data_IF_844472445988
#
_entry.id   IF_844472445988
#
_cell.length_a   1.000
_cell.length_b   1.000
_cell.length_c   1.000
_cell.angle_alpha   90.00
_cell.angle_beta   90.00
_cell.angle_gamma   90.00
#
_symmetry.space_group_name_H-M   'P 1'
#
loop_
_entity.id
_entity.type
_entity.pdbx_description
1 polymer ?
#
# COMPACT_ATOMS: atom_id res chain seq x y z
N UNK A 1 3.74 24.80 -21.22
CA UNK A 1 3.70 23.92 -19.91
C UNK A 1 4.88 23.14 -20.16
N UNK A 2 5.56 23.64 -20.08
CA UNK A 2 7.18 22.95 -19.65
C UNK A 2 7.07 21.53 -19.05
N UNK A 3 7.63 20.57 -19.83
CA UNK A 3 7.35 19.14 -19.73
C UNK A 3 8.56 18.72 -18.47
N UNK A 4 8.09 18.27 -17.62
CA UNK A 4 9.05 17.91 -16.51
C UNK A 4 9.68 16.94 -16.80
N UNK A 5 11.11 17.10 -17.00
CA UNK A 5 11.86 15.44 -17.61
C UNK A 5 12.05 15.24 -16.24
N UNK A 6 10.92 13.92 -16.55
CA UNK A 6 11.26 13.01 -15.46
C UNK A 6 13.07 12.21 -15.76
N UNK A 7 13.67 12.07 -15.39
CA UNK A 7 15.03 11.47 -15.48
C UNK A 7 14.83 10.12 -16.03
N UNK A 8 15.27 10.15 -17.38
CA UNK A 8 15.87 9.05 -17.83
C UNK A 8 15.97 8.08 -16.79
N UNK A 9 15.39 6.96 -17.58
CA UNK A 9 15.76 5.63 -16.89
C UNK A 9 17.93 5.21 -16.40
N UNK A 10 18.39 6.19 -15.46
CA UNK A 10 19.12 6.40 -15.27
C UNK A 10 19.97 5.25 -14.35
N UNK A 11 21.18 4.90 -14.57
CA UNK A 11 21.86 4.11 -13.48
C UNK A 11 21.78 4.34 -12.18
N UNK A 12 21.41 5.69 -11.77
CA UNK A 12 21.15 6.09 -10.68
C UNK A 12 19.92 4.98 -9.79
N UNK A 13 19.20 4.40 -10.64
CA UNK A 13 18.28 3.57 -10.41
C UNK A 13 18.92 2.33 -9.56
N UNK A 14 20.04 1.85 -10.75
CA UNK A 14 20.95 0.83 -9.90
C UNK A 14 21.97 0.78 -9.00
N UNK A 15 22.76 2.29 -8.27
CA UNK A 15 23.35 2.31 -7.93
C UNK A 15 22.53 2.72 -6.46
N UNK A 16 23.07 2.41 -5.24
CA UNK A 16 22.67 2.48 -3.94
C UNK A 16 23.36 3.90 -4.10
N UNK A 17 22.28 4.90 -3.51
CA UNK A 17 22.84 6.42 -3.24
C UNK A 17 23.87 6.27 -1.99
N UNK A 18 24.94 6.80 -2.31
CA UNK A 18 25.73 7.58 -1.24
C UNK A 18 24.53 7.71 -0.05
N UNK A 19 24.56 6.52 1.56
CA UNK A 19 23.46 6.78 2.19
C UNK A 19 22.37 6.03 2.07
N UNK A 20 22.08 5.11 1.07
CA UNK A 20 20.74 4.56 0.98
C UNK A 20 21.19 3.55 2.31
N UNK A 21 20.11 3.23 3.18
CA UNK A 21 20.30 2.35 3.58
C UNK A 21 20.49 0.32 3.79
N UNK A 22 20.98 0.05 4.29
CA UNK A 22 21.04 -1.48 3.61
C UNK A 22 20.32 -2.12 3.69
N UNK A 23 19.52 -2.70 2.72
CA UNK A 23 18.70 -3.68 2.62
C UNK A 23 18.85 -4.81 1.61
N UNK A 24 18.05 -6.32 1.79
CA UNK A 24 18.55 -7.42 1.39
C UNK A 24 17.10 -7.62 0.42
N UNK A 25 17.72 -8.50 -0.79
CA UNK A 25 16.78 -8.47 -2.07
C UNK A 25 15.71 -9.49 -2.16
N UNK A 26 14.66 -9.56 -2.54
CA UNK A 26 13.69 -10.58 -2.44
C UNK A 26 12.28 -10.74 -2.12
N UNK A 27 11.54 -11.64 -2.48
CA UNK A 27 10.10 -11.11 -1.85
C UNK A 27 9.96 -12.25 -1.73
N UNK A 28 9.11 -12.54 0.25
CA UNK A 28 9.04 -13.74 0.53
C UNK A 28 10.33 -14.75 0.62
N UNK A 29 11.46 -14.36 0.92
CA UNK A 29 12.33 -14.91 1.34
C UNK A 29 12.68 -15.21 2.75
N UNK A 30 13.35 -16.16 3.12
CA UNK A 30 14.15 -16.24 4.25
C UNK A 30 15.25 -15.42 4.44
N UNK A 31 15.30 -14.56 5.26
CA UNK A 31 16.34 -13.47 5.25
C UNK A 31 17.18 -13.69 7.13
N UNK A 32 17.87 -13.45 7.25
CA UNK A 32 19.05 -13.60 8.36
C UNK A 32 19.95 -12.46 8.48
N UNK A 33 19.65 -11.49 9.70
CA UNK A 33 20.72 -9.97 9.75
C UNK A 33 20.58 -10.34 11.33
N UNK A 34 22.21 -8.89 11.52
CA UNK A 34 22.17 -8.68 12.73
C UNK A 34 22.82 -7.09 12.75
N UNK A 35 22.11 -6.35 13.93
CA UNK A 35 23.08 -5.03 13.59
C UNK A 35 23.96 -5.14 14.88
N UNK A 36 24.12 -5.78 15.42
CA UNK A 36 25.14 -6.50 16.21
C UNK A 36 25.74 -7.78 16.08
N UNK A 37 26.94 -8.28 15.88
CA UNK A 37 27.42 -9.11 14.89
C UNK A 37 27.69 -10.24 16.85
N UNK A 38 27.43 -11.21 16.16
CA UNK A 38 26.91 -12.66 16.98
C UNK A 38 25.58 -12.68 17.88
N UNK A 39 24.61 -11.87 17.52
CA UNK A 39 23.63 -11.52 18.07
C UNK A 39 22.60 -12.87 17.46
N UNK A 40 23.01 -13.49 16.49
CA UNK A 40 21.95 -14.29 15.93
C UNK A 40 22.51 -15.64 16.35
N UNK A 41 21.79 -16.64 16.85
CA UNK A 41 22.13 -17.88 17.29
C UNK A 41 22.56 -18.93 16.30
N UNK A 42 23.14 -19.70 16.45
CA UNK A 42 24.05 -20.76 15.17
C UNK A 42 23.23 -22.11 15.45
N UNK A 43 22.55 -22.42 14.22
CA UNK A 43 21.63 -23.86 13.66
C UNK A 43 20.60 -23.85 15.03
N UNK A 44 19.84 -23.05 15.71
CA UNK A 44 18.98 -23.21 16.92
C UNK A 44 18.04 -21.76 16.59
N UNK A 45 16.76 -21.81 16.77
CA UNK A 45 15.83 -20.69 17.12
C UNK A 45 15.67 -20.16 18.39
N UNK A 46 15.39 -20.95 19.45
CA UNK A 46 15.39 -20.56 20.91
C UNK A 46 16.24 -21.94 21.60
N UNK A 47 18.04 -21.81 21.42
CA UNK A 47 18.60 -22.07 22.27
C UNK A 47 18.67 -21.43 24.03
N UNK A 48 18.80 -22.43 24.82
CA UNK A 48 18.40 -22.39 26.26
C UNK A 48 19.35 -20.97 26.60
N UNK A 49 20.25 -20.76 25.95
CA UNK A 49 20.71 -19.04 26.43
C UNK A 49 21.23 -18.53 25.01
N UNK A 50 20.04 -17.67 24.68
CA UNK A 50 20.46 -16.89 23.36
C UNK A 50 21.53 -16.09 23.47
N UNK A 51 21.99 -15.80 22.65
CA UNK A 51 23.84 -14.34 22.71
C UNK A 51 23.84 -13.60 22.31
N UNK A 52 24.25 -12.66 23.55
CA UNK A 52 23.92 -11.69 24.39
C UNK A 52 23.28 -11.09 24.74
N UNK A 53 22.52 -12.63 25.92
CA UNK A 53 21.43 -12.03 26.54
C UNK A 53 20.22 -11.45 26.32
N UNK A 54 19.91 -11.53 24.85
CA UNK A 54 18.69 -11.59 24.45
C UNK A 54 17.59 -12.52 24.02
N UNK A 55 16.81 -12.12 24.35
CA UNK A 55 15.49 -12.97 24.49
C UNK A 55 15.13 -13.75 23.05
N UNK A 56 14.93 -14.68 22.68
CA UNK A 56 14.14 -15.32 21.46
C UNK A 56 12.70 -15.27 21.56
N UNK A 57 11.88 -14.51 20.36
CA UNK A 57 10.81 -14.41 20.14
C UNK A 57 10.15 -14.46 18.83
N UNK A 58 8.87 -15.65 18.48
CA UNK A 58 8.41 -15.92 17.50
C UNK A 58 7.47 -14.91 16.97
N UNK A 59 7.05 -14.17 16.25
CA UNK A 59 5.99 -13.78 14.94
C UNK A 59 5.43 -14.22 14.38
N UNK A 60 4.14 -15.40 14.16
CA UNK A 60 3.99 -15.65 13.13
C UNK A 60 2.90 -15.30 12.55
N UNK A 61 3.03 -14.87 10.89
CA UNK A 61 1.71 -14.58 9.98
C UNK A 61 1.01 -15.48 9.74
N UNK A 62 1.71 -16.78 10.10
CA UNK A 62 0.44 -18.09 9.58
C UNK A 62 -0.10 -18.83 11.00
N UNK A 63 -1.01 -19.83 10.65
CA UNK A 63 -0.63 -20.73 11.64
C UNK A 63 0.11 -21.68 12.12
N UNK A 64 0.84 -22.25 13.09
CA UNK A 64 2.03 -22.69 12.99
C UNK A 64 1.69 -23.92 11.96
N UNK A 65 0.77 -24.56 11.59
CA UNK A 65 0.38 -26.13 11.70
C UNK A 65 0.30 -25.60 10.05
N UNK A 66 0.42 -24.31 9.19
CA UNK A 66 0.62 -24.09 7.85
C UNK A 66 1.59 -24.96 7.18
N UNK A 67 1.40 -25.38 6.05
CA UNK A 67 2.18 -25.83 5.12
C UNK A 67 3.72 -25.39 4.90
N UNK A 68 4.63 -26.16 4.83
CA UNK A 68 5.87 -25.01 4.60
C UNK A 68 6.15 -24.50 4.10
N UNK A 69 5.72 -24.60 2.35
CA UNK A 69 5.58 -23.77 1.57
C UNK A 69 4.73 -22.12 1.68
N UNK A 70 3.92 -22.33 2.51
CA UNK A 70 2.53 -21.03 2.98
C UNK A 70 3.19 -20.26 4.84
N UNK A 71 3.76 -21.26 5.19
CA UNK A 71 4.26 -20.37 6.49
C UNK A 71 4.96 -19.63 6.36
N UNK A 72 4.42 -18.44 6.76
CA UNK A 72 5.24 -17.29 7.48
C UNK A 72 5.82 -17.16 8.68
N UNK A 73 6.84 -16.58 9.43
CA UNK A 73 7.12 -16.67 10.44
C UNK A 73 8.61 -15.56 10.19
N UNK A 74 8.81 -15.31 11.52
CA UNK A 74 9.80 -14.59 11.78
C UNK A 74 10.57 -14.33 13.57
N UNK A 75 11.54 -14.86 13.51
CA UNK A 75 12.48 -14.72 14.67
C UNK A 75 13.17 -13.67 15.60
N UNK A 76 12.79 -12.81 16.55
CA UNK A 76 13.26 -11.88 16.86
C UNK A 76 14.18 -12.51 17.79
N UNK A 77 15.61 -11.78 17.64
CA UNK A 77 16.09 -11.55 19.00
C UNK A 77 16.50 -9.74 19.95
N UNK A 78 15.63 -9.64 20.65
CA UNK A 78 15.34 -8.71 21.06
C UNK A 78 15.98 -8.42 22.53
N UNK A 79 15.76 -7.32 23.07
CA UNK A 79 16.64 -6.44 24.26
C UNK A 79 16.01 -6.74 25.27
N UNK A 80 14.10 -6.61 25.67
CA UNK A 80 13.37 -6.93 25.88
C UNK A 80 12.37 -7.63 25.51
N UNK A 81 11.47 -8.86 26.54
CA UNK A 81 10.58 -9.57 25.24
C UNK A 81 8.69 -8.96 25.27
N UNK A 82 8.25 -8.45 24.11
CA UNK A 82 7.13 -8.57 24.05
C UNK A 82 6.02 -8.30 25.03
N UNK A 83 6.06 -9.56 25.86
CA UNK A 83 5.50 -10.02 26.56
C UNK A 83 5.27 -8.63 27.78
N UNK A 84 5.89 -7.85 27.80
CA UNK A 84 6.44 -6.53 28.41
C UNK A 84 5.79 -5.23 27.96
N UNK A 85 5.33 -5.36 26.72
CA UNK A 85 4.79 -4.34 25.95
C UNK A 85 3.02 -4.18 25.95
N UNK A 86 2.79 -5.92 26.45
CA UNK A 86 0.96 -5.88 26.84
C UNK A 86 0.44 -4.98 28.06
N UNK A 87 1.20 -4.18 28.92
CA UNK A 87 0.41 -4.13 30.33
C UNK A 87 -0.41 -2.83 29.91
N UNK A 88 -1.08 -2.82 30.49
CA UNK A 88 -2.24 -1.58 31.01
C UNK A 88 -2.73 -0.57 30.03
N UNK A 89 -2.70 -1.76 29.03
CA UNK A 89 -3.82 -0.67 27.53
C UNK A 89 -4.79 -0.49 27.94
N UNK A 90 -4.90 1.05 27.49
CA UNK A 90 -6.23 1.82 28.05
C UNK A 90 -6.96 1.68 26.19
N UNK A 91 -8.29 1.75 25.86
CA UNK A 91 -8.89 2.20 24.99
C UNK A 91 -8.61 3.79 24.75
N UNK A 92 -8.37 4.19 23.53
CA UNK A 92 -8.68 5.34 23.43
C UNK A 92 -9.29 5.93 21.94
N UNK A 93 -10.13 6.89 21.87
CA UNK A 93 -10.59 7.45 20.61
C UNK A 93 -10.12 7.17 19.36
N UNK A 94 -10.88 6.31 18.09
CA UNK A 94 -9.95 6.19 16.66
C UNK A 94 -10.14 7.12 15.85
N UNK A 95 -10.67 8.41 16.44
CA UNK A 95 -10.64 10.14 15.59
C UNK A 95 -11.18 9.76 14.52
N UNK A 96 -10.68 9.71 13.25
CA UNK A 96 -10.87 9.29 12.13
C UNK A 96 -10.47 7.96 11.35
N UNK A 97 -10.18 7.08 12.28
CA UNK A 97 -9.94 5.68 11.67
C UNK A 97 -10.75 4.66 12.04
N UNK A 98 -11.23 4.13 10.53
CA UNK A 98 -12.33 3.26 10.83
C UNK A 98 -12.15 1.59 10.51
N UNK A 99 -12.82 0.52 11.16
CA UNK A 99 -12.44 -0.66 10.47
C UNK A 99 -13.64 -1.46 9.68
N UNK A 100 -13.74 -2.24 9.00
CA UNK A 100 -14.79 -2.84 8.71
C UNK A 100 -15.47 -4.02 9.90
N UNK A 101 -16.38 -4.53 9.99
CA UNK A 101 -18.02 -3.64 9.25
C UNK A 101 -18.23 -1.96 9.78
N UNK A 102 -18.00 -0.87 8.84
CA UNK A 102 -18.06 -0.21 9.47
C UNK A 102 -19.59 0.18 8.30
N UNK A 103 -20.46 0.19 10.13
CA UNK A 103 -21.51 1.68 9.36
C UNK A 103 -22.02 2.81 9.76
N UNK A 104 -21.15 3.34 9.66
CA UNK A 104 -20.96 4.98 9.71
C UNK A 104 -22.11 5.10 8.03
N UNK A 105 -22.82 5.58 8.42
CA UNK A 105 -24.17 5.59 7.56
C UNK A 105 -23.90 7.34 6.06
N UNK A 106 -23.25 6.16 5.33
CA UNK A 106 -23.04 7.35 4.46
C UNK A 106 -24.53 7.70 3.46
N UNK A 107 -24.30 8.85 3.69
CA UNK A 107 -25.52 9.39 2.66
C UNK A 107 -24.93 9.39 1.21
N UNK A 108 -23.78 8.65 1.04
CA UNK A 108 -23.69 8.45 -0.25
C UNK A 108 -24.53 7.93 -1.37
N UNK A 109 -24.85 8.49 -2.56
CA UNK A 109 -25.60 7.80 -3.60
C UNK A 109 -24.99 6.64 -4.30
N UNK A 110 -25.48 5.29 -4.76
CA UNK A 110 -24.87 5.03 -5.09
C UNK A 110 -24.18 5.41 -6.94
N UNK A 111 -23.13 5.65 -7.32
CA UNK A 111 -22.34 6.02 -7.87
C UNK A 111 -20.98 5.92 -8.30
N UNK A 112 -20.85 6.40 -9.17
CA UNK A 112 -19.20 6.36 -9.35
C UNK A 112 -18.64 7.80 -8.28
N UNK A 113 -17.75 7.79 -7.52
CA UNK A 113 -17.51 8.32 -6.63
C UNK A 113 -15.66 9.44 -6.62
N UNK A 114 -15.57 10.28 -6.44
CA UNK A 114 -14.24 10.90 -6.54
C UNK A 114 -13.94 11.99 -5.97
N UNK A 115 -12.84 11.81 -4.96
CA UNK A 115 -12.32 12.94 -4.57
C UNK A 115 -11.26 13.76 -4.82
N UNK A 116 -11.02 14.81 -5.04
CA UNK A 116 -9.58 15.76 -4.73
C UNK A 116 -8.79 15.52 -3.68
N UNK A 117 -7.70 15.84 -3.73
CA UNK A 117 -6.53 15.74 -2.68
C UNK A 117 -6.65 16.28 -1.50
N UNK A 118 -6.78 14.95 0.06
CA UNK A 118 -7.16 15.22 0.77
C UNK A 118 -6.18 16.79 1.56
N UNK A 119 -6.36 17.83 1.71
CA UNK A 119 -5.83 18.72 2.42
C UNK A 119 -4.39 18.40 3.06
N UNK A 120 -3.44 19.30 3.48
CA UNK A 120 -2.23 19.02 3.97
C UNK A 120 -2.17 20.04 5.35
N UNK A 121 -1.63 19.12 6.42
CA UNK A 121 -2.45 19.79 7.57
C UNK A 121 -1.71 21.11 8.01
N UNK A 122 -1.76 21.96 8.73
CA UNK A 122 -1.98 23.05 8.83
C UNK A 122 -0.83 22.91 10.49
N UNK A 123 -1.47 22.17 11.53
CA UNK A 123 -1.25 21.83 12.84
C UNK A 123 -0.21 21.12 12.35
N UNK A 124 0.29 20.63 13.74
CA UNK A 124 1.77 19.65 14.24
C UNK A 124 0.59 18.02 13.89
N UNK A 125 0.76 17.72 12.86
CA UNK A 125 0.49 16.44 12.76
C UNK A 125 1.31 15.08 12.50
N UNK A 126 1.45 14.05 13.06
CA UNK A 126 2.09 12.69 12.37
C UNK A 126 0.95 11.63 11.84
N UNK A 127 1.82 10.93 11.76
CA UNK A 127 0.92 9.88 10.62
C UNK A 127 -0.01 8.93 11.18
N UNK A 128 -0.27 8.94 12.63
CA UNK A 128 -1.67 8.43 12.89
C UNK A 128 -2.34 9.43 13.21
N UNK A 129 -2.36 10.68 13.67
CA UNK A 129 -3.15 11.33 13.81
C UNK A 129 -3.76 12.47 12.66
N UNK A 130 -2.91 11.88 11.37
CA UNK A 130 -2.93 12.18 9.65
C UNK A 130 -3.65 11.04 9.23
N UNK A 131 -3.71 9.61 9.77
CA UNK A 131 -4.46 8.63 9.39
C UNK A 131 -6.22 8.71 9.23
N UNK A 132 -6.85 8.53 7.91
CA UNK A 132 -8.32 9.01 8.02
C UNK A 132 -9.05 7.52 6.68
N UNK A 133 -9.49 6.79 7.59
CA UNK A 133 -10.35 6.09 6.22
C UNK A 133 -11.07 6.40 5.58
N UNK A 134 -11.36 6.13 4.16
CA UNK A 134 -12.46 6.64 3.08
C UNK A 134 -13.21 5.59 2.98
N UNK A 135 -12.60 3.84 2.44
CA UNK A 135 -13.74 3.19 2.76
C UNK A 135 -13.33 1.85 3.53
N UNK A 136 -14.21 0.88 3.74
CA UNK A 136 -13.97 -0.12 4.38
C UNK A 136 -15.12 -1.43 3.56
N UNK A 137 -14.58 -2.27 3.45
CA UNK A 137 -15.83 -3.81 3.45
C UNK A 137 -14.80 -5.10 4.46
N UNK A 138 -15.88 -5.93 4.02
CA UNK A 138 -15.93 -6.92 4.49
C UNK A 138 -16.04 -7.08 6.24
N UNK A 139 -15.16 -7.81 7.09
CA UNK A 139 -15.43 -7.49 8.66
C UNK A 139 -13.73 -8.08 9.22
N UNK A 140 -13.45 -7.60 10.07
CA UNK A 140 -12.20 -7.48 10.78
C UNK A 140 -11.92 -9.10 11.71
N UNK A 141 -13.05 -9.16 12.09
CA UNK A 141 -13.51 -10.73 13.08
C UNK A 141 -13.28 -11.65 12.39
N UNK A 142 -14.15 -11.75 10.83
CA UNK A 142 -14.02 -13.14 10.23
C UNK A 142 -12.29 -12.79 9.36
N UNK A 143 -11.33 -11.69 9.31
CA UNK A 143 -10.86 -11.20 8.74
C UNK A 143 -11.08 -11.89 7.29
N UNK A 144 -11.69 -10.61 6.98
CA UNK A 144 -12.13 -10.86 5.26
C UNK A 144 -11.82 -9.41 5.06
N UNK A 145 -11.60 -9.04 3.79
CA UNK A 145 -11.65 -7.12 3.38
C UNK A 145 -10.38 -6.28 3.81
N UNK A 146 -10.26 -5.06 3.47
CA UNK A 146 -9.91 -4.30 4.08
C UNK A 146 -10.26 -3.01 4.13
N UNK A 147 -9.98 -1.94 4.88
CA UNK A 147 -10.12 -0.47 4.67
C UNK A 147 -8.63 0.21 4.13
N UNK A 148 -9.40 0.87 2.81
CA UNK A 148 -8.77 2.06 2.67
C UNK A 148 -8.65 3.62 3.44
N UNK A 149 -6.88 3.91 3.58
CA UNK A 149 -7.35 5.28 4.16
C UNK A 149 -6.02 6.15 3.07
N UNK A 150 -6.00 7.25 3.70
CA UNK A 150 -5.06 8.23 3.25
C UNK A 150 -4.61 8.70 4.73
N UNK A 151 -3.32 8.93 4.30
CA UNK A 151 -2.67 10.08 5.33
C UNK A 151 -2.26 11.42 4.89
N UNK A 152 -1.92 12.34 5.97
CA UNK A 152 -1.35 13.03 6.04
C UNK A 152 -0.48 14.04 7.27
N UNK A 153 0.74 14.30 7.06
CA UNK A 153 1.14 14.48 7.94
C UNK A 153 2.43 14.98 7.91
N UNK A 154 2.89 16.31 8.88
CA UNK A 154 4.03 17.49 8.74
C UNK A 154 4.97 17.44 9.95
N UNK A 155 4.58 16.34 10.36
CA UNK A 155 5.98 15.99 11.78
C UNK A 155 6.14 14.50 11.41
N UNK A 156 7.46 14.00 12.73
CA UNK A 156 7.38 12.81 12.79
C UNK A 156 6.79 12.03 14.22
N UNK A 157 6.85 10.97 13.76
CA UNK A 157 5.74 10.23 14.98
C UNK A 157 7.03 10.15 16.53
N UNK A 158 8.53 10.42 15.56
CA UNK A 158 9.59 10.26 17.39
C UNK A 158 9.51 8.88 17.77
N UNK A 159 8.54 9.35 19.25
CA UNK A 159 8.81 7.97 20.73
C UNK A 159 6.97 7.69 20.18
N UNK A 160 6.54 7.81 19.25
CA UNK A 160 4.95 7.29 19.61
C UNK A 160 5.44 6.20 18.30
N UNK A 161 4.84 4.85 18.76
CA UNK A 161 4.91 3.45 17.92
C UNK A 161 3.31 2.85 17.57
N UNK A 162 3.12 2.36 16.79
CA UNK A 162 2.25 1.64 16.27
C UNK A 162 1.85 0.08 15.98
N UNK A 163 1.33 -0.41 16.27
CA UNK A 163 0.78 -1.88 15.52
C UNK A 163 -0.38 -2.47 15.85
N UNK A 164 -0.65 -3.08 14.45
CA UNK A 164 -2.22 -3.43 14.00
C UNK A 164 -1.92 -4.92 14.25
N UNK A 165 -2.94 -5.30 14.70
CA UNK A 165 -3.61 -6.74 15.16
C UNK A 165 -4.37 -7.38 14.04
N UNK A 166 -4.94 -5.93 13.19
CA UNK A 166 -6.17 -6.32 12.05
C UNK A 166 -6.01 -6.52 10.90
N UNK A 167 -4.67 -5.79 10.24
CA UNK A 167 -4.92 -6.24 8.85
C UNK A 167 -2.89 -5.93 8.75
N UNK A 168 -2.60 -6.02 7.33
CA UNK A 168 -1.02 -5.75 6.86
C UNK A 168 -1.18 -4.35 6.16
N UNK A 169 -0.32 -3.54 6.44
CA UNK A 169 -0.49 -2.03 6.06
C UNK A 169 0.32 -2.46 4.75
N UNK A 170 0.05 -1.73 3.59
CA UNK A 170 0.16 -1.51 2.40
C UNK A 170 0.43 -0.12 2.04
N UNK A 171 1.65 0.56 2.25
CA UNK A 171 1.86 2.36 2.07
C UNK A 171 2.15 2.40 1.10
N UNK A 172 1.49 3.16 -0.09
CA UNK A 172 1.83 4.12 -0.86
C UNK A 172 1.98 5.65 -1.05
N UNK A 173 2.95 6.01 -0.94
CA UNK A 173 3.53 7.15 -0.81
C UNK A 173 2.92 8.45 -2.12
N UNK A 174 2.40 9.19 -2.05
CA UNK A 174 2.29 10.49 -3.11
C UNK A 174 3.10 11.85 -3.26
N UNK A 175 3.20 12.26 -1.84
CA UNK A 175 4.08 13.29 -1.99
C UNK A 175 4.74 13.39 -0.58
N UNK A 176 5.89 13.65 -0.96
CA UNK A 176 7.25 13.77 0.35
C UNK A 176 7.77 12.43 0.74
N UNK A 177 8.76 12.23 1.06
CA UNK A 177 9.39 10.81 1.41
C UNK A 177 8.26 10.36 3.01
N UNK A 178 8.78 9.42 3.42
CA UNK A 178 8.83 9.06 4.97
C UNK A 178 9.61 7.55 4.86
N UNK A 179 10.13 7.43 6.35
CA UNK A 179 10.84 6.62 6.59
C UNK A 179 9.85 5.48 7.66
N UNK A 180 9.93 4.46 7.36
CA UNK A 180 9.25 3.66 7.96
C UNK A 180 10.53 2.69 8.92
N UNK A 181 10.04 2.74 10.36
CA UNK A 181 11.04 2.15 11.06
C UNK A 181 10.73 0.80 11.77
N UNK A 182 10.89 0.00 11.88
CA UNK A 182 9.96 -1.31 12.02
C UNK A 182 10.79 -1.69 13.23
N UNK A 183 10.22 -3.16 13.85
CA UNK A 183 11.21 -4.02 14.57
C UNK A 183 12.16 -5.07 13.61
N UNK A 184 12.21 -5.12 12.15
CA UNK A 184 13.68 -5.66 11.16
C UNK A 184 14.46 -4.42 11.40
N UNK A 185 14.07 -2.88 10.93
CA UNK A 185 14.84 -2.47 10.69
C UNK A 185 13.74 -0.72 9.79
N UNK A 186 14.92 -0.01 9.02
CA UNK A 186 14.18 0.77 8.39
C UNK A 186 14.41 0.66 6.64
N UNK A 187 12.97 0.95 6.47
CA UNK A 187 12.61 1.43 5.02
C UNK A 187 12.41 2.83 4.37
N UNK A 188 12.91 3.45 3.53
CA UNK A 188 12.60 4.65 3.08
C UNK A 188 12.35 4.89 2.02
N UNK A 189 10.77 5.42 1.55
CA UNK A 189 10.12 5.44 0.78
C UNK A 189 9.68 6.63 0.27
N UNK A 190 9.55 6.78 -1.30
CA UNK A 190 8.92 7.97 -1.75
C UNK A 190 8.04 7.75 -3.16
N UNK A 191 7.39 9.15 -3.17
CA UNK A 191 6.32 9.00 -4.51
C UNK A 191 6.78 7.85 -5.30
N UNK A 192 6.26 6.64 -5.75
CA UNK A 192 6.30 5.34 -6.73
C UNK A 192 7.51 4.67 -6.32
N UNK A 193 7.21 4.42 -4.85
CA UNK A 193 7.72 3.02 -3.79
C UNK A 193 6.59 2.94 -3.45
N UNK A 194 6.20 1.57 -2.59
CA UNK A 194 5.23 1.11 -1.32
C UNK A 194 6.32 0.44 -0.51
N UNK A 195 5.53 0.22 0.21
CA UNK A 195 5.83 -0.29 1.57
C UNK A 195 5.04 -1.49 2.08
N UNK A 196 5.20 -2.76 2.47
CA UNK A 196 4.41 -3.44 3.54
C UNK A 196 4.52 -3.74 4.59
N UNK A 197 3.93 -3.33 5.50
CA UNK A 197 4.50 -4.03 7.05
C UNK A 197 3.42 -4.79 7.78
N UNK A 198 3.76 -6.06 7.94
CA UNK A 198 3.46 -7.00 8.20
C UNK A 198 2.11 -7.04 9.34
N UNK A 199 1.13 -7.24 9.55
CA UNK A 199 0.31 -7.75 10.68
C UNK A 199 1.11 -8.03 12.00
N UNK A 200 0.65 -7.44 12.92
CA UNK A 200 1.71 -7.75 14.03
C UNK A 200 2.86 -7.13 14.67
N UNK A 201 3.24 -6.45 13.31
CA UNK A 201 5.03 -5.55 13.73
C UNK A 201 4.78 -4.28 14.08
N UNK A 202 5.59 -4.39 15.09
CA UNK A 202 4.93 -2.45 15.58
C UNK A 202 6.24 -2.02 14.75
N UNK A 203 5.82 -0.20 14.55
CA UNK A 203 6.71 -0.10 13.71
C UNK A 203 6.12 1.74 14.19
N UNK A 204 7.33 2.99 13.79
CA UNK A 204 6.95 4.17 13.69
C UNK A 204 6.97 5.09 11.59
N UNK A 205 6.44 5.70 11.89
CA UNK A 205 6.53 6.82 10.61
C UNK A 205 7.48 7.83 10.85
N UNK A 206 8.45 8.76 10.09
CA UNK A 206 9.55 9.42 10.29
C UNK A 206 9.25 10.31 9.04
N UNK A 207 9.64 11.24 9.19
CA UNK A 207 9.95 12.01 7.85
C UNK A 207 11.39 12.56 7.80
N UNK A 208 12.28 11.79 7.16
CA UNK A 208 13.58 11.58 6.85
C UNK A 208 14.31 12.88 6.23
N UNK A 209 13.27 14.03 5.67
CA UNK A 209 13.92 15.51 4.80
C UNK A 209 13.20 16.37 6.28
N UNK A 210 12.51 16.16 7.09
CA UNK A 210 12.39 17.29 8.40
C UNK A 210 11.34 17.99 7.75
N UNK A 211 11.17 19.29 8.74
CA UNK A 211 10.70 20.18 8.11
C UNK A 211 10.86 21.11 6.42
N UNK A 212 11.96 20.55 6.39
CA UNK A 212 12.74 21.10 5.06
C UNK A 212 12.04 20.23 3.61
N UNK A 213 11.35 19.36 4.03
CA UNK A 213 10.82 18.20 3.20
C UNK A 213 9.57 18.57 2.93
N UNK A 214 9.00 19.48 3.37
CA UNK A 214 7.37 19.72 3.99
C UNK A 214 6.81 18.38 4.38
N UNK A 215 5.15 18.80 3.92
CA UNK A 215 3.95 17.87 4.42
C UNK A 215 4.10 16.74 3.58
N UNK A 216 3.64 15.57 4.13
CA UNK A 216 3.56 14.10 2.98
C UNK A 216 2.38 13.91 3.21
N UNK A 217 1.76 13.04 2.01
CA UNK A 217 0.53 12.55 2.01
C UNK A 217 1.05 11.26 1.29
N UNK A 218 -0.28 10.13 1.49
CA UNK A 218 -0.36 8.89 0.62
C UNK A 218 -1.78 8.26 1.24
N UNK A 219 -1.50 7.13 0.47
CA UNK A 219 -2.79 6.05 1.21
C UNK A 219 -1.62 4.70 1.34
N UNK A 220 -3.17 4.06 2.07
CA UNK A 220 -2.76 2.80 2.35
C UNK A 220 -4.02 2.13 2.48
N UNK A 221 -3.41 0.63 2.24
CA UNK A 221 -4.74 -0.62 2.48
C UNK A 221 -4.26 -0.92 3.83
N UNK A 222 -5.15 -1.12 4.24
CA UNK A 222 -5.12 -2.36 5.80
C UNK A 222 -5.76 -3.52 5.38
N UNK A 223 -5.27 -4.20 4.45
CA UNK A 223 -5.62 -5.73 4.15
C UNK A 223 -5.91 -6.79 5.87
N UNK A 224 -6.60 -6.85 5.70
CA UNK A 224 -7.49 -7.76 7.21
C UNK A 224 -7.05 -9.18 6.58
N UNK A 225 -7.27 -9.78 5.16
CA UNK A 225 -7.39 -11.49 5.32
C UNK A 225 -5.91 -11.68 4.92
N UNK A 226 -5.90 -12.32 3.71
CA UNK A 226 -4.36 -13.53 3.79
C UNK A 226 -3.39 -12.08 3.26
N UNK A 227 -2.34 -12.40 3.86
CA UNK A 227 -1.07 -11.67 3.12
C UNK A 227 -0.83 -11.55 2.37
N UNK A 228 -0.29 -10.25 1.77
CA UNK A 228 0.08 -10.14 0.31
C UNK A 228 1.21 -10.82 -0.51
N UNK A 229 0.77 -11.28 -1.63
CA UNK A 229 1.74 -12.46 -2.38
C UNK A 229 1.85 -11.96 -3.90
N UNK A 230 3.19 -12.64 -4.84
CA UNK A 230 3.07 -12.10 -6.19
C UNK A 230 1.83 -12.85 -6.76
N UNK A 231 1.12 -12.38 -7.66
CA UNK A 231 0.21 -13.10 -8.47
C UNK A 231 0.77 -13.97 -9.30
N UNK A 232 -0.23 -15.18 -9.56
CA UNK A 232 0.17 -16.26 -10.75
C UNK A 232 0.87 -15.60 -12.17
N UNK A 233 1.59 -16.15 -12.54
CA UNK A 233 1.76 -16.03 -14.28
C UNK A 233 1.00 -16.40 -15.43
N UNK A 234 0.67 -17.88 -14.72
CA UNK A 234 -0.40 -18.60 -16.00
C UNK A 234 0.48 -18.82 -16.89
N UNK A 235 0.30 -17.79 -18.17
CA UNK A 235 1.00 -17.99 -19.66
C UNK A 235 1.79 -16.75 -20.04
N UNK A 236 1.96 -15.69 -19.10
CA UNK A 236 3.09 -15.04 -19.23
C UNK A 236 4.50 -15.45 -18.84
N UNK A 237 4.33 -16.84 -18.25
CA UNK A 237 5.66 -17.82 -17.51
C UNK A 237 7.00 -16.50 -16.86
N UNK A 238 7.97 -16.47 -16.76
CA UNK A 238 9.03 -16.01 -15.80
C UNK A 238 9.21 -14.90 -15.63
N UNK A 239 8.68 -13.79 -17.08
CA UNK A 239 8.73 -12.91 -17.58
C UNK A 239 7.70 -11.87 -16.92
N UNK A 240 7.87 -10.33 -16.82
CA UNK A 240 7.04 -9.43 -16.66
C UNK A 240 6.47 -9.40 -15.27
N UNK A 241 5.65 -8.28 -15.05
CA UNK A 241 5.29 -7.93 -13.77
C UNK A 241 6.33 -7.72 -12.72
N UNK A 242 5.87 -7.89 -11.81
CA UNK A 242 6.74 -7.73 -10.42
C UNK A 242 8.09 -8.73 -10.35
N UNK A 243 9.20 -8.13 -10.32
CA UNK A 243 9.78 -9.39 -10.12
C UNK A 243 10.37 -9.23 -8.64
N UNK A 244 10.54 -10.81 -8.16
CA UNK A 244 10.67 -11.06 -6.52
C UNK A 244 12.26 -10.19 -6.19
N UNK A 245 13.30 -10.41 -6.84
CA UNK A 245 14.26 -9.65 -6.42
C UNK A 245 14.62 -8.29 -6.73
N UNK A 246 13.40 -7.23 -6.60
CA UNK A 246 13.40 -6.26 -6.96
C UNK A 246 12.48 -5.66 -5.73
N UNK A 247 11.96 -6.58 -4.88
CA UNK A 247 11.59 -6.05 -3.60
C UNK A 247 12.91 -5.82 -2.64
N UNK A 248 12.94 -5.02 -1.35
CA UNK A 248 14.20 -5.18 -0.56
C UNK A 248 13.61 -5.15 0.85
N UNK A 249 14.01 -5.94 1.38
CA UNK A 249 13.72 -6.02 2.85
C UNK A 249 14.63 -5.25 3.65
N UNK A 250 14.48 -4.58 4.80
CA UNK A 250 15.47 -4.05 5.74
C UNK A 250 16.86 -4.76 6.56
N UNK A 251 17.60 -4.46 6.44
CA UNK A 251 18.51 -5.01 7.25
C UNK A 251 18.13 -4.46 8.69
N UNK A 252 18.89 -5.62 10.22
CA UNK A 252 18.35 -5.41 11.45
C UNK A 252 18.92 -3.91 11.75
N UNK A 253 18.20 -2.71 12.27
CA UNK A 253 18.46 -1.66 13.25
C UNK A 253 17.41 -1.84 14.31
N UNK A 254 17.93 -1.23 15.12
CA UNK A 254 17.25 -1.47 16.72
C UNK A 254 17.15 0.24 17.44
N UNK A 255 16.64 0.46 18.11
CA UNK A 255 16.79 1.38 19.29
C UNK A 255 17.08 0.81 20.57
N UNK A 256 17.89 1.58 21.49
CA UNK A 256 17.91 0.77 22.68
C UNK A 256 18.15 2.49 23.37
N UNK A 257 16.85 2.76 24.12
CA UNK A 257 17.01 3.88 25.14
C UNK A 257 15.72 3.52 26.09
N UNK A 258 16.29 3.95 27.11
CA UNK A 258 14.86 4.28 28.32
C UNK A 258 14.18 5.59 28.61
N UNK A 259 13.55 5.74 27.95
CA UNK A 259 12.76 7.33 27.79
C UNK A 259 11.62 6.43 27.41
N UNK A 260 9.99 8.02 28.01
CA UNK A 260 8.65 7.09 28.05
C UNK A 260 8.79 6.80 26.49
N UNK A 261 7.74 6.16 26.13
CA UNK A 261 7.59 5.84 24.59
C UNK A 261 6.24 5.43 24.33
N UNK A 262 5.45 6.28 23.99
CA UNK A 262 4.03 5.49 23.40
C UNK A 262 3.70 4.81 22.47
N UNK A 263 2.85 3.07 23.24
CA UNK A 263 2.48 2.53 22.24
C UNK A 263 1.55 2.13 22.16
N UNK A 264 1.02 2.39 20.34
CA UNK A 264 -0.88 2.48 20.31
C UNK A 264 -0.89 1.04 19.76
N UNK A 265 -1.97 0.72 19.91
CA UNK A 265 -2.33 -1.26 19.02
C UNK A 265 -3.47 -1.16 18.58
N UNK A 266 -3.68 -1.54 17.25
CA UNK A 266 -5.05 -1.46 17.15
C UNK A 266 -5.29 -2.59 16.96
N UNK A 267 -6.44 -3.33 17.44
CA UNK A 267 -6.92 -4.83 17.84
C UNK A 267 -8.77 -4.47 17.86
N UNK A 268 -9.27 -5.57 16.85
CA UNK A 268 -10.93 -5.72 16.52
C UNK A 268 -11.23 -4.31 16.52
N UNK A 269 -10.50 -2.99 15.58
CA UNK A 269 -11.20 -2.07 14.71
C UNK A 269 -11.21 -0.98 16.12
N UNK A 270 -10.71 -1.14 17.25
CA UNK A 270 -10.02 -0.17 18.45
C UNK A 270 -8.86 0.04 18.13
N UNK A 271 -8.22 1.44 18.78
CA UNK A 271 -7.10 1.73 19.43
C UNK A 271 -6.91 1.76 21.23
N UNK A 272 -5.88 1.09 21.41
CA UNK A 272 -5.66 1.24 22.58
C UNK A 272 -4.36 1.76 22.60
N UNK A 273 -4.16 2.56 24.43
CA UNK A 273 -2.73 2.94 24.11
C UNK A 273 -2.30 2.52 25.72
N UNK A 274 -0.81 2.71 25.31
CA UNK A 274 -0.18 1.80 27.11
C UNK A 274 1.39 3.08 26.71
N UNK A 275 2.35 3.25 27.59
CA UNK A 275 3.37 4.11 28.16
C UNK A 275 4.36 2.98 28.41
N UNK A 276 5.36 2.83 27.79
CA UNK A 276 6.60 1.86 27.84
C UNK A 276 7.60 3.13 28.46
N UNK A 277 8.33 1.99 29.22
CA UNK A 277 9.52 3.32 30.09
C UNK A 277 10.96 3.12 28.57
N UNK A 278 10.55 2.63 27.75
CA UNK A 278 11.75 1.84 26.17
C UNK A 278 11.27 1.86 24.99
N UNK A 279 12.04 2.16 24.43
CA UNK A 279 11.60 1.56 22.90
C UNK A 279 10.85 0.57 22.39
N UNK A 280 10.07 -0.37 21.89
CA UNK A 280 9.64 -1.23 21.19
C UNK A 280 10.02 -1.86 20.27
N UNK A 281 11.02 -0.95 19.73
CA UNK A 281 11.81 -1.29 18.35
C UNK A 281 13.14 -1.97 19.03
N UNK A 282 13.30 -2.95 19.92
CA UNK A 282 15.07 -3.49 20.47
C UNK A 282 15.22 -4.52 19.95
N UNK A 283 14.40 -5.08 18.51
CA UNK A 283 15.10 -6.17 17.99
C UNK A 283 16.59 -5.80 17.23
N UNK A 284 17.61 -6.67 18.04
CA UNK A 284 19.29 -6.60 18.04
C UNK A 284 19.60 -7.65 16.02
N UNK A 285 18.48 -8.14 15.90
CA UNK A 285 18.77 -9.58 15.04
C UNK A 285 17.39 -10.12 15.11
N UNK A 286 17.28 -10.72 13.82
CA UNK A 286 16.32 -11.34 13.01
C UNK A 286 16.28 -12.31 12.29
N UNK A 287 15.60 -13.79 11.89
CA UNK A 287 15.68 -14.17 10.37
C UNK A 287 14.08 -14.56 10.47
N UNK A 288 14.07 -15.14 9.33
CA UNK A 288 12.43 -15.63 8.76
C UNK A 288 12.15 -15.08 7.61
N UNK A 289 10.56 -15.04 7.18
CA UNK A 289 10.31 -14.78 5.79
C UNK A 289 9.21 -13.87 5.98
N UNK A 290 8.38 -13.02 7.07
CA UNK A 290 7.48 -12.39 7.44
C UNK A 290 8.37 -11.38 7.80
N UNK A 291 8.72 -10.79 7.19
CA UNK A 291 9.64 -9.01 6.96
C UNK A 291 8.89 -8.10 6.13
N UNK A 292 9.02 -7.31 6.88
CA UNK A 292 8.66 -5.83 5.96
C UNK A 292 9.30 -5.26 4.87
N UNK A 293 8.50 -5.37 3.66
CA UNK A 293 9.79 -5.15 2.28
C UNK A 293 8.87 -3.76 1.87
N UNK A 294 9.79 -2.72 1.11
CA UNK A 294 9.79 -2.28 -0.28
C UNK A 294 9.70 -2.63 -1.61
N UNK A 295 9.13 -1.78 -2.47
CA UNK A 295 8.98 -2.16 -3.93
C UNK A 295 8.69 -0.80 -4.76
N UNK A 296 10.03 -0.51 -6.04
CA UNK A 296 9.85 0.55 -6.79
C UNK A 296 8.45 0.14 -7.84
N UNK A 297 7.88 0.68 -7.93
CA UNK A 297 6.59 0.87 -9.03
C UNK A 297 7.30 0.37 -10.38
N UNK A 298 8.09 1.78 -10.52
CA UNK A 298 8.79 1.82 -11.91
C UNK A 298 9.81 0.64 -12.55
N UNK A 299 9.73 0.07 -11.42
CA UNK A 299 10.61 -1.36 -12.00
C UNK A 299 9.55 -2.59 -12.52
N UNK A 300 8.17 -2.31 -12.07
CA UNK A 300 7.65 -3.09 -12.76
C UNK A 300 7.36 -3.11 -14.68
N UNK A 301 7.37 -4.23 -14.72
CA UNK A 301 7.48 -4.68 -16.74
C UNK A 301 5.90 -4.88 -16.80
N UNK A 302 5.23 -4.14 -17.29
CA UNK A 302 3.73 -4.21 -17.95
C UNK A 302 3.42 -4.93 -19.09
N UNK A 303 2.36 -5.89 -19.29
CA UNK A 303 2.45 -6.82 -20.80
C UNK A 303 2.28 -5.49 -21.60
N UNK A 304 2.73 -5.66 -22.20
CA UNK A 304 2.65 -4.51 -23.31
C UNK A 304 1.95 -4.23 -24.39
N UNK A 305 2.00 -5.84 -25.15
CA UNK A 305 1.33 -5.98 -26.68
C UNK A 305 1.05 -6.94 -26.60
N UNK A 306 -0.33 -6.72 -27.15
CA UNK A 306 -1.30 -7.63 -28.14
C UNK A 306 -1.79 -7.02 -29.22
N UNK A 307 -1.72 -7.68 -30.36
CA UNK A 307 -2.10 -7.44 -31.22
C UNK A 307 -3.52 -6.33 -31.85
N UNK A 308 -4.66 -6.79 -30.82
CA UNK A 308 -5.94 -6.32 -30.99
C UNK A 308 -6.28 -5.80 -29.34
N UNK A 309 -7.25 -5.06 -29.12
CA UNK A 309 -8.10 -5.02 -28.47
C UNK A 309 -6.96 -4.63 -27.19
N UNK A 310 -7.81 -3.88 -26.07
CA UNK A 310 -7.12 -3.33 -24.66
C UNK A 310 -6.73 -4.74 -23.86
N UNK A 311 -5.55 -4.81 -23.18
CA UNK A 311 -5.89 -6.20 -22.12
C UNK A 311 -6.31 -5.43 -20.71
N UNK A 312 -7.14 -6.67 -20.19
CA UNK A 312 -7.37 -6.98 -18.74
C UNK A 312 -6.68 -5.93 -17.82
N UNK A 313 -6.79 -5.03 -17.03
CA UNK A 313 -6.22 -4.88 -15.87
C UNK A 313 -5.09 -6.16 -14.78
N UNK A 314 -5.80 -6.98 -14.69
CA UNK A 314 -5.40 -8.00 -13.87
C UNK A 314 -3.58 -8.61 -14.35
N UNK A 315 -2.89 -7.95 -15.62
CA UNK A 315 -1.77 -8.11 -16.02
C UNK A 315 -0.85 -6.88 -15.72
N UNK A 316 -1.96 -6.17 -14.59
CA UNK A 316 -0.99 -4.38 -14.30
C UNK A 316 -0.67 -5.16 -12.39
N UNK A 317 -1.02 -6.29 -11.76
CA UNK A 317 -1.07 -6.70 -10.38
C UNK A 317 0.00 -7.21 -10.24
N UNK A 318 0.56 -5.91 -9.35
CA UNK A 318 1.82 -5.60 -8.80
C UNK A 318 1.78 -7.04 -7.35
N UNK A 319 0.59 -7.09 -6.87
CA UNK A 319 0.91 -8.00 -5.20
C UNK A 319 -0.60 -8.52 -5.09
N UNK A 320 -1.29 -9.65 -4.71
CA UNK A 320 -2.51 -9.80 -4.70
C UNK A 320 -2.46 -10.75 -3.08
N UNK A 321 -4.23 -10.83 -2.45
CA UNK A 321 -4.33 -11.26 -1.31
C UNK A 321 -5.44 -12.15 -1.90
N UNK A 322 -5.20 -13.31 -1.41
CA UNK A 322 -5.92 -14.37 -1.52
C UNK A 322 -7.26 -14.22 -0.88
N UNK A 323 -8.56 -14.54 -1.32
CA UNK A 323 -9.74 -14.70 -0.45
C UNK A 323 -10.30 -16.32 -0.70
N UNK A 324 -10.98 -16.60 -0.10
CA UNK A 324 -11.80 -17.93 0.10
C UNK A 324 -12.32 -17.81 -0.47
N UNK A 325 -12.98 -17.04 -2.10
CA UNK A 325 -13.23 -17.59 -2.97
C UNK A 325 -12.53 -17.78 -3.74
N UNK A 326 -12.15 -18.82 -4.82
CA UNK A 326 -11.48 -18.65 -5.95
C UNK A 326 -11.71 -17.99 -6.95
N UNK A 327 -10.31 -17.84 -7.75
CA UNK A 327 -10.46 -16.26 -8.59
C UNK A 327 -10.97 -15.44 -8.45
N UNK A 328 -10.40 -14.73 -7.31
CA UNK A 328 -11.27 -13.27 -6.99
C UNK A 328 -10.66 -13.17 -5.26
N UNK A 329 -9.76 -11.78 -5.57
CA UNK A 329 -8.61 -11.65 -4.26
C UNK A 329 -9.58 -10.91 -2.99
N UNK A 330 -9.04 -11.04 -2.20
CA UNK A 330 -9.35 -10.04 -0.97
C UNK A 330 -9.32 -8.90 -1.27
N UNK A 331 -7.97 -8.63 -1.47
CA UNK A 331 -7.42 -7.39 -2.07
C UNK A 331 -5.97 -7.63 -3.00
N UNK A 332 -6.67 -6.72 -4.51
CA UNK A 332 -5.18 -6.71 -5.35
C UNK A 332 -4.73 -5.49 -5.24
N UNK A 333 -3.89 -5.25 -5.32
CA UNK A 333 -3.10 -4.22 -5.69
C UNK A 333 -2.31 -3.92 -7.16
N UNK A 334 -2.78 -2.89 -7.93
CA UNK A 334 -2.71 -3.04 -9.28
C UNK A 334 -2.28 -1.53 -9.48
N UNK A 335 -1.41 -1.63 -10.50
CA UNK A 335 -0.76 -0.26 -11.01
C UNK A 335 -1.06 0.43 -12.44
N UNK A 336 -1.35 1.52 -12.96
CA UNK A 336 -1.22 1.75 -14.50
C UNK A 336 0.07 2.89 -14.55
N UNK A 337 1.11 1.96 -15.14
CA UNK A 337 2.00 2.41 -15.21
C UNK A 337 2.76 2.42 -16.64
N UNK A 338 3.82 3.83 -16.79
CA UNK A 338 4.19 4.10 -18.18
C UNK A 338 4.19 2.58 -18.94
N UNK A 339 4.01 2.86 -20.38
CA UNK A 339 4.01 2.12 -20.86
C UNK A 339 3.82 1.98 -23.01
N UNK A 340 3.94 1.16 -23.73
CA UNK A 340 3.48 1.37 -24.77
C UNK A 340 1.89 0.69 -25.03
N UNK A 341 1.04 1.78 -26.10
CA UNK A 341 -0.30 1.20 -26.60
C UNK A 341 0.28 1.33 -28.30
N UNK A 342 0.30 -0.11 -28.36
CA UNK A 342 0.55 -0.81 -30.24
C UNK A 342 -0.63 -1.09 -30.82
N UNK A 343 -1.85 -1.89 -29.83
CA UNK A 343 -3.08 -2.20 -30.78
C UNK A 343 -3.52 -1.25 -32.04
N UNK A 344 -3.03 -2.57 -32.56
CA UNK A 344 -4.10 -2.20 -34.31
C UNK A 344 -5.42 -2.10 -34.44
N UNK A 345 -5.61 -1.36 -34.66
CA UNK A 345 -7.42 -1.12 -34.94
C UNK A 345 -8.00 -1.49 -33.94
N UNK A 346 -8.08 -0.72 -32.92
CA UNK A 346 -8.56 -1.14 -31.63
C UNK A 346 -8.54 0.57 -30.67
N UNK A 347 -9.94 0.55 -30.29
CA UNK A 347 -10.07 1.53 -28.88
C UNK A 347 -8.88 1.20 -27.63
N UNK A 348 -7.93 2.12 -27.60
CA UNK A 348 -6.81 1.86 -26.97
C UNK A 348 -7.23 2.44 -25.48
N UNK A 349 -7.88 3.20 -24.81
CA UNK A 349 -8.25 3.49 -23.48
C UNK A 349 -9.00 1.91 -22.86
N UNK A 350 -9.18 1.45 -21.78
CA UNK A 350 -10.34 0.74 -21.06
C UNK A 350 -11.38 1.15 -21.70
N UNK A 351 -12.14 -0.20 -22.04
CA UNK A 351 -14.00 -0.01 -22.45
C UNK A 351 -14.46 0.47 -21.56
N UNK A 352 -15.74 1.30 -21.75
CA UNK A 352 -16.99 1.04 -20.73
C UNK A 352 -17.41 -0.36 -20.16
N UNK A 353 -17.16 -0.48 -18.81
CA UNK A 353 -17.34 -2.09 -18.10
C UNK A 353 -18.06 -1.78 -16.66
N UNK A 354 -18.63 -3.17 -16.15
CA UNK A 354 -18.91 -3.09 -15.20
C UNK A 354 -17.96 -4.50 -14.70
N UNK A 355 -17.45 -3.90 -13.41
CA UNK A 355 -16.85 -5.74 -12.30
C UNK A 355 -17.26 -6.11 -11.20
N UNK A 356 -17.36 -7.43 -11.19
CA UNK A 356 -17.68 -7.98 -10.32
C UNK A 356 -17.05 -7.87 -8.83
N UNK A 357 -15.72 -6.75 -9.14
CA UNK A 357 -15.08 -6.18 -8.17
C UNK A 357 -15.23 -4.56 -7.90
N UNK A 358 -15.06 -4.62 -6.50
CA UNK A 358 -15.14 -2.81 -6.33
C UNK A 358 -13.16 -2.64 -6.69
N UNK A 359 -13.33 -1.03 -6.99
CA UNK A 359 -12.35 -0.64 -7.29
C UNK A 359 -12.03 1.11 -6.63
N UNK A 360 -10.73 0.80 -5.83
CA UNK A 360 -10.88 2.43 -5.37
C UNK A 360 -8.89 2.34 -5.96
N UNK A 361 -9.29 3.71 -6.61
CA UNK A 361 -7.91 4.42 -7.43
C UNK A 361 -7.32 5.43 -6.61
N UNK A 362 -6.26 5.81 -6.76
CA UNK A 362 -5.32 6.95 -6.38
C UNK A 362 -4.57 7.08 -7.89
N UNK A 363 -4.38 8.46 -7.63
CA UNK A 363 -3.45 8.88 -8.63
C UNK A 363 -1.99 9.63 -7.91
N UNK A 364 -0.84 8.69 -8.14
CA UNK A 364 0.52 9.41 -7.77
C UNK A 364 1.34 10.16 -8.41
N UNK A 365 1.40 10.14 -9.64
CA UNK A 365 1.48 11.66 -10.12
C UNK A 365 1.13 11.49 -11.82
N UNK A 366 1.37 12.53 -12.29
CA UNK A 366 0.75 12.79 -14.04
C UNK A 366 -0.55 12.62 -14.15
N UNK A 367 -0.83 12.44 -15.42
CA UNK A 367 -2.30 12.51 -15.80
C UNK A 367 -2.86 10.54 -15.85
N UNK A 368 -3.69 10.56 -15.69
CA UNK A 368 -4.60 9.14 -15.93
C UNK A 368 -5.27 9.44 -17.10
N UNK A 369 -4.74 8.44 -18.34
CA UNK A 369 -5.46 8.47 -19.82
C UNK A 369 -6.66 8.10 -19.66
N UNK A 370 -7.12 7.44 -19.24
CA UNK A 370 -8.91 7.39 -19.13
C UNK A 370 -9.52 8.64 -19.01
N UNK A 371 -8.79 9.37 -17.81
CA UNK A 371 -9.80 10.65 -17.41
C UNK A 371 -8.95 11.90 -16.87
N UNK A 372 -8.29 12.39 -18.63
CA UNK A 372 -7.41 13.39 -17.98
C UNK A 372 -7.62 14.95 -17.37
N UNK A 373 -9.35 14.88 -17.54
CA UNK A 373 -10.25 15.85 -16.62
C UNK A 373 -10.30 15.64 -15.24
N UNK A 374 -10.02 16.21 -14.52
CA UNK A 374 -10.46 16.50 -12.92
C UNK A 374 -9.94 15.51 -12.07
N UNK A 375 -9.09 14.16 -12.71
CA UNK A 375 -8.15 13.09 -11.87
C UNK A 375 -7.21 13.57 -11.80
N UNK A 376 -6.84 14.37 -10.34
CA UNK A 376 -5.19 14.97 -10.18
C UNK A 376 -4.36 14.20 -9.18
N UNK A 377 -3.31 14.43 -9.26
CA UNK A 377 -2.35 13.68 -8.21
C UNK A 377 -2.44 13.88 -6.64
N UNK A 378 -2.81 13.14 -6.03
CA UNK A 378 -3.02 13.01 -4.61
C UNK A 378 -5.10 12.80 -4.15
N UNK A 379 -5.54 13.14 -5.86
CA UNK A 379 -6.69 12.55 -5.79
C UNK A 379 -7.41 11.14 -5.47
N UNK A 380 -8.81 11.05 -5.56
CA UNK A 380 -9.17 9.39 -5.13
C UNK A 380 -10.57 9.54 -6.05
N UNK A 381 -10.58 7.95 -6.46
CA UNK A 381 -12.08 7.14 -6.97
C UNK A 381 -12.35 6.30 -6.48
N UNK A 382 -13.31 5.97 -6.41
CA UNK A 382 -14.30 4.38 -6.22
C UNK A 382 -15.76 4.38 -6.94
N UNK A 383 -15.24 3.39 -7.87
CA UNK A 383 -15.96 2.30 -8.59
C UNK A 383 -16.46 0.69 -7.95
N UNK A 384 -17.70 0.92 -7.30
CA UNK A 384 -17.97 -0.44 -6.53
C UNK A 384 -18.86 -1.35 -7.94
N UNK A 385 -18.65 -2.20 -6.93
CA UNK A 385 -19.00 -3.63 -7.52
C UNK A 385 -20.10 -3.58 -8.59
N UNK A 386 -19.87 -3.69 -9.96
CA UNK A 386 -21.16 -3.74 -11.02
C UNK A 386 -21.53 -2.30 -11.37
N UNK A 387 -20.79 -0.94 -10.68
CA UNK A 387 -21.21 0.45 -10.93
C UNK A 387 -20.65 0.33 -12.46
N UNK A 388 -21.36 0.60 -13.70
CA UNK A 388 -20.53 0.91 -14.77
C UNK A 388 -19.48 2.78 -15.11
N UNK A 389 -18.30 2.15 -15.72
CA UNK A 389 -17.58 2.93 -15.85
C UNK A 389 -16.41 3.15 -16.84
N UNK A 390 -15.87 4.29 -17.02
CA UNK A 390 -14.66 3.87 -18.27
C UNK A 390 -14.58 5.24 -18.45
N UNK A 391 -14.00 4.99 -19.50
CA UNK A 391 -13.06 6.72 -20.48
C UNK A 391 -13.81 7.73 -20.22
N UNK A 392 -13.68 8.92 -20.02
CA UNK A 392 -14.90 10.09 -20.28
C UNK A 392 -15.15 10.42 -21.76
N UNK A 393 -15.95 11.16 -21.74
CA UNK A 393 -16.83 11.54 -23.16
C UNK A 393 -15.42 12.05 -24.56
N UNK A 394 -14.51 13.19 -23.53
CA UNK A 394 -13.27 13.90 -24.67
C UNK A 394 -12.71 12.41 -24.79
N UNK A 395 -12.33 11.63 -23.57
CA UNK A 395 -11.16 11.00 -23.80
C UNK A 395 -11.58 9.77 -25.11
N UNK A 396 -13.16 9.66 -24.82
CA UNK A 396 -13.75 8.03 -25.61
C UNK A 396 -13.68 8.75 -27.26
N UNK A 397 -14.38 10.40 -27.23
CA UNK A 397 -14.04 11.22 -28.72
C UNK A 397 -12.65 11.17 -29.52
N UNK A 398 -11.49 11.16 -28.35
CA UNK A 398 -10.49 11.05 -29.00
C UNK A 398 -9.71 9.86 -30.03
N UNK A 399 -10.16 9.28 -28.80
CA UNK A 399 -9.12 7.87 -28.69
C UNK A 399 -10.26 7.03 -30.33
N UNK A 400 -11.75 6.96 -30.47
CA UNK A 400 -12.24 7.06 -31.20
C UNK A 400 -12.45 7.09 -33.03
N UNK A 401 -11.23 9.09 -33.04
CA UNK A 401 -10.81 9.15 -34.04
C UNK A 401 -9.32 9.54 -34.26
N UNK A 402 -8.84 8.96 -33.27
CA UNK A 402 -7.19 9.47 -33.57
C UNK A 402 -6.53 8.24 -34.67
N UNK A 403 -5.69 8.66 -35.55
CA UNK A 403 -4.83 7.68 -36.55
C UNK A 403 -3.64 6.74 -35.45
N UNK A 404 -4.14 5.64 -35.31
CA UNK A 404 -3.03 4.98 -34.83
C UNK A 404 -1.63 4.85 -35.03
N UNK A 405 -0.69 5.16 -34.44
CA UNK A 405 0.80 5.15 -34.36
C UNK A 405 0.93 4.13 -32.65
N UNK A 406 1.87 3.76 -32.59
CA UNK A 406 2.80 3.08 -31.73
C UNK A 406 3.00 4.67 -30.67
N UNK A 407 2.36 4.46 -29.28
CA UNK A 407 2.58 5.75 -28.45
C UNK A 407 2.68 5.38 -26.99
N UNK A 408 4.08 5.65 -26.61
CA UNK A 408 4.32 5.61 -25.27
C UNK A 408 3.41 6.30 -24.21
N UNK A 409 2.98 5.70 -23.44
CA UNK A 409 2.03 6.74 -21.68
C UNK A 409 3.72 6.83 -21.09
N UNK A 410 3.90 7.93 -20.66
CA UNK A 410 4.96 7.81 -19.80
C UNK A 410 4.92 9.11 -18.69
N UNK A 411 5.26 9.38 -18.17
CA UNK A 411 5.41 10.67 -16.75
C UNK A 411 4.24 10.58 -15.42
N UNK A 412 3.45 9.51 -15.69
CA UNK A 412 2.19 9.04 -15.21
C UNK A 412 2.40 8.00 -14.26
N UNK A 413 1.34 7.42 -12.83
CA UNK A 413 1.25 6.66 -12.13
C UNK A 413 0.66 6.57 -11.77
N UNK A 414 -0.89 6.04 -11.57
CA UNK A 414 -1.97 5.66 -10.75
C UNK A 414 -1.90 4.19 -10.26
N UNK A 415 -2.52 3.52 -9.16
CA UNK A 415 -3.08 2.61 -8.41
C UNK A 415 -4.08 2.65 -8.16
N UNK A 416 -4.94 1.10 -8.09
CA UNK A 416 -6.12 0.45 -7.65
C UNK A 416 -5.88 -0.40 -6.67
N UNK A 417 -7.04 -0.28 -6.08
CA UNK A 417 -6.86 -1.38 -4.45
C UNK A 417 -8.04 -1.69 -4.90
N UNK A 418 -7.98 -3.05 -5.70
CA UNK A 418 -9.12 -4.26 -6.34
C UNK A 418 -9.45 -4.75 -5.18
N UNK A 419 -10.76 -5.22 -4.91
CA UNK A 419 -11.64 -6.47 -3.81
C UNK A 419 -12.92 -6.78 -4.51
N UNK A 420 -13.18 -8.04 -4.24
CA UNK A 420 -14.61 -8.43 -4.37
C UNK A 420 -15.22 -8.47 -3.20
N UNK A 421 -14.97 -7.20 -2.55
CA UNK A 421 -15.96 -6.85 -1.53
C UNK A 421 -16.57 -5.71 -1.97
N UNK A 422 -18.02 -5.74 -1.94
CA UNK A 422 -18.29 -3.50 -1.96
C UNK A 422 -18.22 -3.00 -1.42
N UNK A 423 -17.26 -1.47 -1.20
CA UNK A 423 -16.77 -0.94 -0.38
C UNK A 423 -17.85 0.37 0.19
N UNK A 424 -17.51 0.22 1.14
CA UNK A 424 -18.45 1.18 2.17
C UNK A 424 -18.14 2.62 2.59
N UNK A 425 -18.05 3.85 1.86
CA UNK A 425 -17.70 4.93 2.10
C UNK A 425 -18.05 5.21 3.47
N UNK A 426 -16.88 5.94 4.42
CA UNK A 426 -17.05 6.71 5.60
C UNK A 426 -17.90 7.57 6.26
N UNK A 427 -18.05 7.81 6.96
CA UNK A 427 -18.91 9.15 7.07
C UNK A 427 -17.81 10.71 6.68
N UNK A 428 -16.73 10.31 7.02
CA UNK A 428 -15.67 11.45 6.90
C UNK A 428 -15.58 11.53 4.99
N UNK A 429 -15.35 10.21 4.32
CA UNK A 429 -15.59 10.81 3.02
C UNK A 429 -16.42 11.17 2.33
N UNK A 430 -17.91 10.95 3.20
CA UNK A 430 -19.05 11.73 2.22
C UNK A 430 -18.95 13.45 2.70
N UNK A 431 -18.32 13.53 3.81
CA UNK A 431 -18.93 14.62 4.32
C UNK A 431 -17.26 15.99 3.52
N UNK A 432 -16.37 15.44 3.16
CA UNK A 432 -15.19 16.26 2.83
C UNK A 432 -15.73 17.56 1.07
N UNK A 433 -15.26 18.27 1.42
CA UNK A 433 -15.37 19.25 0.48
C UNK A 433 -14.98 19.05 -0.54
N UNK A 434 -13.88 17.86 -0.59
CA UNK A 434 -13.12 17.33 -1.52
C UNK A 434 -14.22 16.46 -2.72
N UNK A 435 -15.09 15.97 -2.36
CA UNK A 435 -15.55 15.34 -2.66
C UNK A 435 -16.52 15.94 -3.91
N UNK A 436 -16.11 15.24 -5.38
CA UNK A 436 -16.26 15.61 -6.45
C UNK A 436 -17.49 15.51 -6.66
N UNK A 437 -18.74 16.23 -6.75
CA UNK A 437 -20.26 15.73 -6.72
C UNK A 437 -20.45 16.26 -8.45
N UNK A 438 -19.86 16.52 -9.24
CA UNK A 438 -19.64 16.50 -10.95
C UNK A 438 -19.09 15.89 -11.72
N UNK A 439 -18.64 14.59 -10.65
CA UNK A 439 -17.61 13.73 -11.40
C UNK A 439 -18.66 12.53 -12.53
N UNK A 440 -20.04 12.47 -12.31
CA UNK A 440 -20.61 11.88 -13.22
C UNK A 440 -21.01 12.78 -14.86
N UNK A 441 -20.67 13.83 -14.49
CA UNK A 441 -21.27 14.88 -16.07
C UNK A 441 -20.18 14.45 -16.84
N UNK A 442 -18.86 13.84 -16.37
CA UNK A 442 -17.99 13.30 -17.34
C UNK A 442 -18.58 12.58 -18.66
N UNK A 443 -19.09 12.10 -18.62
CA UNK A 443 -20.24 11.42 -20.04
C UNK A 443 -21.47 12.05 -20.28
N UNK A 444 -21.79 13.11 -19.87
CA UNK A 444 -22.83 13.72 -20.49
C UNK A 444 -23.03 13.83 -21.86
N UNK A 445 -21.60 14.35 -22.32
CA UNK A 445 -21.52 14.69 -23.86
C UNK A 445 -21.51 13.22 -24.55
N UNK A 446 -21.87 12.03 -24.15
CA UNK A 446 -21.81 10.90 -25.17
C UNK A 446 -22.80 10.97 -25.48
N UNK A 447 -22.92 10.61 -27.03
CA UNK A 447 -23.81 11.17 -27.77
C UNK A 447 -24.34 9.70 -28.58
N UNK A 448 -26.09 9.17 -28.61
CA UNK A 448 -26.27 8.02 -29.63
C UNK A 448 -25.73 8.48 -31.19
N UNK A 449 -24.51 7.41 -31.60
CA UNK A 449 -24.05 7.30 -32.72
C UNK A 449 -24.44 5.94 -34.02
N UNK A 450 -25.33 5.77 -32.72
CA UNK A 450 -26.04 4.42 -33.67
C UNK A 450 -26.82 4.64 -35.11
N UNK A 451 -26.27 4.27 -36.20
CA UNK A 451 -27.30 3.77 -37.28
C UNK A 451 -27.46 2.74 -38.04
N UNK A 452 -28.46 3.14 -38.45
CA UNK A 452 -28.72 1.73 -39.35
C UNK A 452 -28.73 1.43 -40.81
#
# INVERSE_FOLDING_TARGET
MDAVELPAFSEAVLSPANGALAAMTGFGNSFATEAVRGALPVARNSPQQAPLGLYAEQLSGSAFTAPRQSNKRIWFYRIRPSVLHGRNFREIECGLIRTAPCRDESSLPIGQLRWQPTPLPDAPTDFLDGLRTMATCGDVFTQVGFASHVYVANRSMDRRYFCTADGEFLLVPQQGRIEVFTECGRLVAAPGEIVIVPKGMKFKIDLPDGQAGGPVRGYVAENYGHYLTLPERGPIGANCLANARDFLTPTAAYEDHEAACELIMKSQGRLYHTTLPHSPLDVVAWHGNFAPCKYDLRRFSPVGSVMFDHPDPSIYTVLTAASDTPGTANLDFVIFPERWLVMENSFRPPWYHMNVMSEFMGLIYGVYDAKPGGFVPGGMSLHNALLPHGPDADAFAKASTKTLAPERLSGTLAFMFETRYPLCPTGYASELDTLDTMYPDCWEKLERKFKV
#
